data_IF_385358285845
#
_entry.id   IF_385358285845
#
_cell.length_a   1.000
_cell.length_b   1.000
_cell.length_c   1.000
_cell.angle_alpha   90.00
_cell.angle_beta   90.00
_cell.angle_gamma   90.00
#
_symmetry.space_group_name_H-M   'P 1'
#
loop_
_entity.id
_entity.type
_entity.pdbx_description
1 polymer ?
#
# COMPACT_ATOMS: atom_id res chain seq x y z
N UNK A 1 -13.96 -8.12 -6.35
CA UNK A 1 -12.77 -7.19 -5.78
C UNK A 1 -12.12 -6.33 -7.15
N UNK A 2 -12.35 -5.34 -6.97
CA UNK A 2 -11.37 -4.33 -7.99
C UNK A 2 -10.18 -4.15 -6.66
N UNK A 3 -9.08 -4.35 -7.76
CA UNK A 3 -8.34 -3.80 -6.63
C UNK A 3 -7.48 -2.27 -7.96
N UNK A 4 -7.54 -1.51 -7.44
CA UNK A 4 -7.38 -0.47 -8.27
C UNK A 4 -6.14 0.22 -7.10
N UNK A 5 -4.67 -0.04 -7.89
CA UNK A 5 -3.41 0.82 -7.00
C UNK A 5 -3.66 2.80 -8.03
N UNK A 6 -4.11 3.60 -6.70
CA UNK A 6 -4.09 4.99 -7.60
C UNK A 6 -2.62 5.48 -8.23
N UNK A 7 -2.70 6.01 -8.93
CA UNK A 7 -1.33 6.65 -9.50
C UNK A 7 -0.33 7.70 -8.51
N UNK A 8 0.89 7.28 -9.04
CA UNK A 8 1.86 8.11 -8.07
C UNK A 8 1.98 9.27 -9.13
N UNK A 9 1.44 10.89 -8.50
CA UNK A 9 1.61 11.55 -9.57
C UNK A 9 3.25 12.61 -8.94
N UNK A 10 4.01 12.58 -10.20
CA UNK A 10 5.48 13.23 -10.03
C UNK A 10 5.66 14.19 -11.54
N UNK A 11 5.48 15.40 -10.44
CA UNK A 11 6.61 16.34 -11.33
C UNK A 11 8.27 16.35 -11.78
N UNK A 12 8.39 16.35 -12.95
CA UNK A 12 9.70 16.78 -13.70
C UNK A 12 10.27 17.46 -12.82
N UNK A 13 11.74 16.54 -12.83
CA UNK A 13 13.03 17.26 -12.20
C UNK A 13 13.87 17.13 -13.34
N UNK A 14 14.48 18.04 -14.29
CA UNK A 14 15.51 18.57 -14.98
C UNK A 14 16.83 18.06 -14.51
N UNK A 15 17.20 16.99 -15.06
CA UNK A 15 19.03 17.10 -14.29
C UNK A 15 19.55 16.75 -15.61
N UNK A 16 20.13 17.69 -15.95
CA UNK A 16 21.55 18.43 -16.53
C UNK A 16 22.66 17.86 -16.06
N UNK A 17 23.18 16.86 -16.68
CA UNK A 17 24.43 16.35 -16.61
C UNK A 17 25.26 15.39 -17.15
N UNK A 18 26.02 15.96 -18.07
CA UNK A 18 27.28 15.48 -18.72
C UNK A 18 28.36 15.07 -17.98
N UNK A 19 28.58 13.46 -17.75
CA UNK A 19 30.08 12.95 -17.69
C UNK A 19 30.25 12.08 -18.18
N UNK A 20 31.45 11.84 -19.02
CA UNK A 20 32.20 10.98 -20.17
C UNK A 20 32.45 9.42 -19.13
N UNK A 21 32.36 8.08 -20.19
CA UNK A 21 33.47 6.94 -20.40
C UNK A 21 33.39 5.92 -19.38
N UNK A 22 33.29 4.38 -19.62
CA UNK A 22 33.74 3.46 -19.50
C UNK A 22 35.05 2.99 -19.59
N UNK A 23 36.31 2.37 -18.83
CA UNK A 23 36.03 0.89 -19.59
C UNK A 23 36.48 -0.47 -18.36
N UNK A 24 35.71 -1.42 -19.04
CA UNK A 24 36.26 -2.54 -18.14
C UNK A 24 37.00 -3.07 -17.62
N UNK A 25 37.13 -4.22 -16.85
CA UNK A 25 37.61 -5.33 -16.45
C UNK A 25 37.28 -6.30 -15.14
N UNK A 26 37.33 -7.66 -15.28
CA UNK A 26 37.49 -8.73 -14.31
C UNK A 26 37.20 -8.93 -12.66
N UNK A 27 36.30 -10.18 -13.19
CA UNK A 27 36.15 -11.25 -11.98
C UNK A 27 36.19 -11.36 -10.97
N UNK A 28 35.66 -12.14 -9.99
CA UNK A 28 35.74 -13.00 -9.03
C UNK A 28 35.82 -12.47 -7.41
N UNK A 29 34.84 -12.19 -7.23
CA UNK A 29 35.06 -12.75 -5.46
C UNK A 29 33.72 -12.81 -4.60
N UNK A 30 33.44 -13.59 -3.73
CA UNK A 30 32.14 -13.70 -3.13
C UNK A 30 32.31 -13.01 -1.27
N UNK A 31 31.38 -11.57 -1.00
CA UNK A 31 31.73 -11.27 -0.14
C UNK A 31 31.31 -12.04 1.34
N UNK A 32 32.39 -12.02 2.16
CA UNK A 32 32.43 -12.62 3.38
C UNK A 32 31.86 -11.98 4.38
N UNK A 33 31.29 -12.52 5.39
CA UNK A 33 30.35 -12.51 6.21
C UNK A 33 30.51 -11.34 7.61
N UNK A 34 30.24 -10.44 7.82
CA UNK A 34 30.42 -9.91 8.65
C UNK A 34 30.16 -10.38 10.66
N UNK A 35 30.52 -10.40 11.39
CA UNK A 35 30.10 -11.47 12.85
C UNK A 35 30.26 -9.71 13.11
N UNK A 36 29.90 -9.00 14.51
CA UNK A 36 29.90 -8.10 14.98
C UNK A 36 31.18 -8.32 15.90
N UNK A 37 31.91 -7.44 16.25
CA UNK A 37 33.12 -7.30 17.50
C UNK A 37 32.55 -6.06 18.01
N UNK A 38 32.52 -6.60 19.39
CA UNK A 38 32.68 -5.29 20.53
C UNK A 38 33.54 -4.54 20.74
N UNK A 39 33.97 -3.55 20.88
CA UNK A 39 34.57 -2.28 21.21
C UNK A 39 34.65 -1.82 22.54
N UNK A 40 36.19 -2.40 22.84
CA UNK A 40 36.64 -1.93 24.83
C UNK A 40 36.71 -1.21 25.02
N UNK A 41 35.94 -0.27 26.05
CA UNK A 41 36.29 0.72 26.55
C UNK A 41 37.99 1.65 26.98
N UNK A 42 38.50 2.43 26.66
CA UNK A 42 39.92 2.67 27.78
C UNK A 42 39.00 3.79 29.02
N UNK A 43 40.13 2.87 29.96
CA UNK A 43 40.33 3.55 31.42
C UNK A 43 41.41 4.85 31.49
N UNK A 44 40.63 5.61 32.87
CA UNK A 44 41.72 6.57 33.64
C UNK A 44 41.93 7.85 32.75
N UNK A 45 42.61 9.11 33.86
CA UNK A 45 42.15 8.93 35.16
C UNK A 45 42.22 10.71 35.40
N UNK A 46 41.01 11.03 36.74
CA UNK A 46 41.04 11.88 37.52
C UNK A 46 41.21 13.55 37.66
N UNK A 47 40.64 14.33 37.50
CA UNK A 47 40.89 15.44 38.67
C UNK A 47 39.57 15.88 38.71
N UNK A 48 38.70 15.91 39.91
CA UNK A 48 38.74 16.73 41.12
C UNK A 48 37.23 17.57 40.88
N UNK A 49 36.32 17.72 42.50
CA UNK A 49 34.84 18.54 42.02
C UNK A 49 34.91 19.53 41.97
N UNK A 50 33.89 19.92 41.38
CA UNK A 50 33.06 21.37 41.28
C UNK A 50 31.67 21.25 41.96
N UNK A 51 31.46 21.75 43.32
CA UNK A 51 30.00 21.73 44.35
C UNK A 51 29.19 22.24 42.93
N UNK A 52 28.19 22.43 42.98
CA UNK A 52 26.68 22.84 43.10
C UNK A 52 25.81 22.16 44.31
N UNK A 53 25.30 23.13 45.50
CA UNK A 53 24.40 22.55 46.08
C UNK A 53 22.81 22.12 46.10
N UNK A 54 22.78 21.11 46.58
CA UNK A 54 21.35 20.88 46.94
C UNK A 54 21.66 20.67 48.69
N UNK A 55 21.32 21.88 49.37
CA UNK A 55 21.18 21.57 50.94
C UNK A 55 19.82 21.34 51.35
N UNK A 56 19.95 20.00 52.33
CA UNK A 56 18.74 19.19 52.31
C UNK A 56 18.27 20.01 53.19
N UNK A 57 17.71 20.54 54.06
CA UNK A 57 17.36 21.48 55.37
C UNK A 57 16.29 20.43 56.27
N UNK A 58 16.56 19.79 57.24
CA UNK A 58 16.14 19.09 58.02
C UNK A 58 14.54 19.67 58.86
N UNK A 59 13.60 19.08 59.52
CA UNK A 59 12.61 20.05 59.74
C UNK A 59 13.16 20.26 61.11
N UNK A 60 13.50 21.32 61.60
CA UNK A 60 13.73 22.14 63.02
C UNK A 60 12.48 21.06 63.76
N UNK A 61 12.61 20.35 65.10
CA UNK A 61 11.55 20.29 66.02
C UNK A 61 11.76 21.11 67.46
N UNK A 62 11.18 22.12 67.70
CA UNK A 62 10.60 23.02 68.58
C UNK A 62 10.37 21.61 69.67
N UNK A 63 11.04 22.02 71.22
CA UNK A 63 10.60 21.03 71.70
C UNK A 63 9.49 21.75 72.91
N UNK A 64 8.65 21.16 72.83
CA UNK A 64 7.29 21.62 74.33
C UNK A 64 7.41 20.74 75.35
N UNK A 65 7.70 21.58 76.37
CA UNK A 65 7.57 20.99 77.94
C UNK A 65 6.50 19.65 78.53
N UNK A 66 6.99 18.90 78.87
CA UNK A 66 6.45 17.11 79.25
C UNK A 66 5.32 17.71 80.14
N UNK A 67 4.70 16.46 80.49
CA UNK A 67 3.87 15.85 81.26
C UNK A 67 3.71 14.56 81.25
N UNK A 68 4.19 13.27 81.70
CA UNK A 68 3.38 12.22 81.97
C UNK A 68 2.22 11.77 82.03
N UNK A 69 2.06 10.94 81.81
CA UNK A 69 0.93 9.95 82.42
C UNK A 69 0.55 8.84 81.39
N UNK A 70 0.84 7.81 81.18
CA UNK A 70 0.31 6.42 80.49
C UNK A 70 -0.87 5.96 80.69
N UNK A 71 -1.72 5.61 79.68
CA UNK A 71 -2.73 4.78 79.66
C UNK A 71 -3.58 4.48 78.54
N UNK A 72 -4.23 2.87 78.24
CA UNK A 72 -3.96 1.82 77.82
C UNK A 72 -4.72 1.63 76.78
N UNK A 73 -4.59 1.00 75.94
CA UNK A 73 -4.95 -0.32 74.66
C UNK A 73 -6.02 0.33 74.07
N UNK A 74 -5.93 -0.67 72.42
CA UNK A 74 -6.88 -0.88 71.52
C UNK A 74 -7.16 0.19 70.37
N UNK A 75 -6.93 -0.54 69.19
CA UNK A 75 -8.21 -0.19 68.02
C UNK A 75 -8.47 1.09 67.40
N UNK A 76 -7.84 1.47 66.48
CA UNK A 76 -8.89 1.27 65.23
C UNK A 76 -7.80 1.67 63.68
N UNK A 77 -7.95 1.05 63.00
CA UNK A 77 -7.67 1.25 61.06
C UNK A 77 -7.67 2.79 60.51
N UNK A 78 -7.05 3.66 60.49
CA UNK A 78 -7.14 4.84 59.83
C UNK A 78 -6.39 4.88 59.20
N UNK A 79 -6.87 4.25 57.46
CA UNK A 79 -6.01 4.04 56.66
C UNK A 79 -5.12 5.31 56.01
N UNK A 80 -3.69 4.93 55.87
CA UNK A 80 -2.64 5.80 55.19
C UNK A 80 -2.55 4.99 54.00
N UNK A 81 -2.75 5.02 52.74
CA UNK A 81 -2.46 4.72 51.51
C UNK A 81 -1.69 5.93 51.20
N UNK A 82 -0.17 6.26 52.06
CA UNK A 82 1.12 6.45 51.81
C UNK A 82 1.40 6.54 50.55
N UNK A 83 0.65 7.66 49.64
CA UNK A 83 0.91 7.84 48.07
C UNK A 83 2.75 8.38 48.22
N UNK A 84 3.49 7.53 47.74
CA UNK A 84 5.05 8.26 47.42
C UNK A 84 4.73 9.20 46.68
N UNK A 85 4.56 10.41 47.17
CA UNK A 85 4.88 11.76 46.47
C UNK A 85 6.42 11.90 45.98
N UNK A 86 6.46 11.57 44.87
CA UNK A 86 8.00 11.53 44.08
C UNK A 86 8.21 13.67 44.35
N UNK A 87 9.33 13.47 45.50
CA UNK A 87 9.72 15.20 45.36
C UNK A 87 10.29 15.91 44.32
N UNK A 88 9.03 15.65 43.15
CA UNK A 88 9.68 16.60 41.98
C UNK A 88 10.46 18.39 42.09
N UNK A 89 9.99 18.25 43.34
CA UNK A 89 10.05 19.76 43.54
C UNK A 89 11.95 20.40 43.00
N UNK A 90 12.75 19.47 42.49
CA UNK A 90 14.13 19.75 42.10
C UNK A 90 13.78 20.13 40.32
N UNK A 91 12.50 19.79 39.76
CA UNK A 91 12.60 19.91 38.42
C UNK A 91 11.22 20.83 38.37
N UNK A 92 10.43 20.78 39.44
CA UNK A 92 8.97 21.33 39.24
C UNK A 92 9.87 22.93 39.52
N UNK A 93 10.45 23.44 40.43
CA UNK A 93 10.50 24.89 40.60
C UNK A 93 11.19 25.73 39.89
N UNK A 94 12.17 24.83 38.71
CA UNK A 94 12.78 25.75 38.01
C UNK A 94 12.34 25.79 36.76
N UNK A 95 11.25 25.03 36.26
CA UNK A 95 10.77 25.17 35.26
C UNK A 95 9.34 25.64 35.35
N UNK A 96 8.66 25.58 37.36
CA UNK A 96 7.65 26.61 37.13
C UNK A 96 8.24 28.08 37.44
N UNK A 97 9.12 28.63 37.79
CA UNK A 97 10.12 30.10 37.36
C UNK A 97 10.11 30.38 35.87
N UNK A 98 10.66 29.25 35.22
CA UNK A 98 10.87 29.66 33.66
C UNK A 98 9.50 30.05 33.04
N UNK A 99 8.24 29.31 33.33
CA UNK A 99 7.23 29.36 32.76
C UNK A 99 6.02 30.37 33.17
N UNK A 100 6.51 31.14 34.85
CA UNK A 100 6.10 32.32 35.21
C UNK A 100 6.70 33.25 34.59
N UNK A 101 8.30 33.29 34.25
CA UNK A 101 9.32 34.60 33.39
C UNK A 101 8.42 34.30 32.46
N UNK A 102 7.94 33.41 31.44
CA UNK A 102 7.26 33.24 30.06
C UNK A 102 6.21 34.17 30.10
N UNK A 103 5.46 33.88 30.68
CA UNK A 103 4.14 34.49 31.34
C UNK A 103 4.17 35.59 31.10
N UNK A 104 4.70 36.40 32.20
CA UNK A 104 5.29 37.69 32.44
C UNK A 104 5.87 38.43 31.08
N UNK A 105 6.40 37.58 30.61
CA UNK A 105 7.13 38.34 29.18
C UNK A 105 5.87 38.45 28.49
N UNK A 106 4.79 37.33 27.91
CA UNK A 106 3.55 37.12 27.42
C UNK A 106 3.01 38.26 27.49
N UNK A 107 1.99 38.62 28.73
CA UNK A 107 1.76 39.63 29.37
C UNK A 107 2.15 40.75 29.28
N UNK A 108 3.31 41.50 29.55
CA UNK A 108 4.04 42.41 29.11
C UNK A 108 3.87 43.13 27.52
N UNK A 109 4.19 42.36 26.70
CA UNK A 109 4.67 42.27 25.41
C UNK A 109 3.98 41.09 24.40
N UNK A 110 2.57 41.42 24.41
CA UNK A 110 1.70 40.69 23.67
C UNK A 110 1.55 40.76 21.92
N UNK A 111 2.36 41.73 21.51
CA UNK A 111 2.11 41.69 19.66
C UNK A 111 3.21 40.76 19.24
N UNK A 112 4.63 40.61 19.64
CA UNK A 112 4.93 39.93 19.06
C UNK A 112 4.77 38.33 19.40
N UNK A 113 4.65 37.97 20.24
CA UNK A 113 3.92 36.64 20.57
C UNK A 113 2.80 35.96 20.24
N UNK A 114 1.76 36.94 19.41
CA UNK A 114 0.64 36.59 18.65
C UNK A 114 1.02 36.42 16.97
N UNK A 115 2.25 37.72 16.60
CA UNK A 115 2.30 38.12 15.12
C UNK A 115 3.40 36.79 14.97
N UNK A 116 4.15 36.64 15.89
CA UNK A 116 5.80 35.61 15.12
C UNK A 116 4.76 34.18 14.97
N UNK A 117 4.24 33.70 16.12
CA UNK A 117 3.96 32.37 15.73
C UNK A 117 2.66 32.17 14.55
N UNK A 118 2.24 33.06 14.05
CA UNK A 118 0.86 33.35 12.94
C UNK A 118 2.15 33.56 11.54
N UNK A 119 2.98 34.31 11.91
CA UNK A 119 3.81 34.80 10.25
C UNK A 119 4.59 32.79 10.22
N UNK A 120 5.12 32.52 11.43
CA UNK A 120 5.44 31.25 11.06
C UNK A 120 4.52 30.19 10.37
N UNK A 121 3.23 29.81 11.39
CA UNK A 121 2.52 29.01 10.71
C UNK A 121 2.14 29.24 9.57
N UNK A 122 2.01 30.74 9.02
CA UNK A 122 1.87 31.04 7.55
C UNK A 122 2.77 30.43 6.57
N UNK A 123 4.08 30.47 7.03
CA UNK A 123 5.39 30.17 6.38
C UNK A 123 5.27 28.46 6.07
N UNK A 124 5.71 27.71 7.17
CA UNK A 124 5.20 26.43 7.26
C UNK A 124 3.75 26.20 6.41
N UNK A 125 2.44 26.41 6.14
CA UNK A 125 1.51 26.01 5.30
C UNK A 125 1.77 26.09 3.97
N UNK A 126 3.06 27.19 3.75
CA UNK A 126 3.39 27.49 2.34
C UNK A 126 3.56 25.92 1.62
N UNK A 127 3.96 24.92 2.78
CA UNK A 127 4.60 23.45 2.83
C UNK A 127 3.42 22.93 1.94
N UNK A 128 2.23 22.86 2.73
CA UNK A 128 1.02 22.37 1.91
C UNK A 128 0.68 22.41 0.62
N UNK A 129 1.41 23.43 -0.20
CA UNK A 129 0.90 23.22 -1.62
C UNK A 129 1.55 22.05 -2.32
N UNK A 130 2.66 21.89 -1.81
CA UNK A 130 3.61 20.60 -2.37
C UNK A 130 2.81 19.02 -2.15
N UNK A 131 1.91 19.08 -0.97
CA UNK A 131 1.26 17.79 -0.58
C UNK A 131 0.53 16.85 -1.78
N UNK A 132 -0.27 17.53 -2.70
CA UNK A 132 -0.38 16.67 -4.10
C UNK A 132 0.24 16.06 -4.45
N UNK A 133 1.41 16.49 -4.86
CA UNK A 133 2.38 16.07 -5.64
C UNK A 133 3.56 15.42 -4.80
N UNK A 134 3.60 15.10 -3.59
CA UNK A 134 4.63 14.45 -2.62
C UNK A 134 3.61 13.36 -2.03
N UNK A 135 2.20 13.30 -1.70
CA UNK A 135 1.54 12.45 -1.00
C UNK A 135 2.09 10.67 -1.70
N UNK A 136 2.83 10.00 -0.97
CA UNK A 136 3.00 8.56 -1.27
C UNK A 136 1.64 7.80 -1.25
N UNK A 137 1.31 7.71 -2.78
CA UNK A 137 -0.31 6.38 -2.84
C UNK A 137 -0.10 5.00 -2.90
N UNK A 138 1.33 4.66 -3.02
CA UNK A 138 1.66 3.40 -3.20
C UNK A 138 1.43 2.55 -1.58
N UNK A 139 0.53 1.73 -1.57
CA UNK A 139 -0.01 1.17 -0.42
C UNK A 139 1.18 0.28 0.41
N UNK A 140 2.48 -0.69 -0.54
CA UNK A 140 2.98 -1.12 -0.31
C UNK A 140 3.86 -0.55 0.33
N UNK A 141 4.61 0.83 -0.21
CA UNK A 141 5.35 1.96 0.67
C UNK A 141 5.11 2.45 1.66
N UNK A 142 3.86 2.31 2.25
CA UNK A 142 2.92 2.91 3.69
C UNK A 142 2.92 1.69 4.24
N UNK A 143 2.61 0.82 4.17
CA UNK A 143 2.52 -0.32 5.10
C UNK A 143 3.78 -1.55 5.13
N UNK A 144 4.91 -1.05 4.43
CA UNK A 144 5.84 -2.36 4.72
C UNK A 144 6.86 -1.54 4.74
N UNK A 145 8.32 -1.91 5.68
CA UNK A 145 9.07 -1.30 5.38
C UNK A 145 10.12 -1.21 3.94
N UNK A 146 10.60 -0.52 3.78
CA UNK A 146 11.78 0.24 3.08
C UNK A 146 12.73 -0.63 2.61
N UNK A 147 13.06 -1.08 3.29
CA UNK A 147 14.30 -2.74 2.96
C UNK A 147 13.83 -3.82 3.60
N UNK A 148 12.85 -4.44 3.23
CA UNK A 148 12.19 -5.80 3.99
C UNK A 148 13.03 -6.51 3.03
N UNK A 149 13.25 -8.04 3.46
CA UNK A 149 13.63 -9.03 2.82
C UNK A 149 12.86 -9.44 1.44
N UNK A 150 11.88 -9.66 1.98
CA UNK A 150 10.71 -9.52 0.21
C UNK A 150 11.08 -8.49 -0.43
N UNK A 151 10.93 -7.03 -0.69
CA UNK A 151 11.72 -6.04 -1.19
C UNK A 151 12.86 -6.42 -1.90
N UNK A 152 13.99 -6.39 -0.95
CA UNK A 152 15.54 -7.23 -2.20
C UNK A 152 15.15 -8.13 -2.74
N UNK A 153 14.96 -9.41 -2.01
CA UNK A 153 14.51 -10.60 -2.86
C UNK A 153 13.78 -9.78 -4.79
N UNK A 154 12.71 -9.09 -4.67
CA UNK A 154 11.84 -8.90 -5.48
C UNK A 154 13.23 -8.11 -6.62
N UNK A 155 13.74 -7.14 -5.75
CA UNK A 155 14.62 -6.25 -7.02
C UNK A 155 15.68 -6.92 -7.57
N UNK A 156 16.38 -8.12 -6.88
CA UNK A 156 17.31 -9.13 -7.06
C UNK A 156 16.15 -9.87 -8.40
N UNK A 157 14.92 -10.33 -8.12
CA UNK A 157 14.44 -11.17 -9.36
C UNK A 157 14.58 -10.34 -10.78
N UNK A 158 13.64 -8.97 -10.35
CA UNK A 158 13.33 -7.66 -11.50
C UNK A 158 14.34 -7.39 -11.96
N UNK A 159 15.76 -7.32 -11.56
CA UNK A 159 17.34 -7.12 -12.18
C UNK A 159 17.26 -8.18 -12.99
N UNK A 160 17.25 -9.43 -12.67
CA UNK A 160 17.77 -11.04 -13.70
C UNK A 160 17.10 -11.32 -14.62
N UNK A 161 15.67 -10.77 -14.08
CA UNK A 161 14.36 -11.53 -14.89
C UNK A 161 13.26 -10.17 -15.62
N UNK A 162 13.90 -9.30 -16.36
CA UNK A 162 13.06 -8.31 -17.10
C UNK A 162 11.26 -8.42 -17.50
N UNK A 163 10.25 -7.69 -16.87
CA UNK A 163 9.53 -7.91 -17.57
C UNK A 163 9.07 -7.10 -18.79
N UNK A 164 8.71 -7.17 -19.76
CA UNK A 164 8.63 -6.54 -20.86
C UNK A 164 7.35 -6.29 -21.28
N UNK A 165 6.49 -5.78 -20.42
CA UNK A 165 4.67 -5.70 -21.20
C UNK A 165 4.47 -5.16 -22.40
N UNK A 166 5.69 -4.57 -23.06
CA UNK A 166 5.22 -4.22 -24.82
C UNK A 166 5.05 -5.22 -25.75
N UNK A 167 5.95 -6.24 -25.55
CA UNK A 167 6.42 -7.38 -26.24
C UNK A 167 6.14 -8.88 -26.09
N UNK A 168 6.56 -9.68 -24.69
CA UNK A 168 6.92 -10.61 -24.14
C UNK A 168 5.79 -10.59 -22.73
N UNK A 169 4.56 -9.90 -22.98
CA UNK A 169 3.68 -10.33 -21.09
C UNK A 169 3.65 -11.50 -21.03
N UNK A 170 3.71 -11.94 -19.56
CA UNK A 170 3.00 -13.13 -19.09
C UNK A 170 2.91 -12.43 -17.86
N UNK A 171 1.65 -12.79 -17.27
CA UNK A 171 0.58 -12.69 -16.22
C UNK A 171 1.83 -13.34 -15.07
N UNK A 172 1.96 -14.49 -15.20
CA UNK A 172 3.00 -15.27 -14.77
C UNK A 172 4.01 -15.20 -13.91
N UNK A 173 4.78 -14.35 -15.02
CA UNK A 173 6.18 -13.73 -14.80
C UNK A 173 5.97 -12.30 -13.98
N UNK A 174 4.99 -11.73 -13.69
CA UNK A 174 5.11 -10.70 -12.83
C UNK A 174 5.58 -11.12 -11.44
N UNK A 175 6.41 -9.97 -11.30
CA UNK A 175 6.93 -9.89 -9.73
C UNK A 175 5.97 -9.05 -8.52
N UNK A 176 4.99 -8.05 -9.21
CA UNK A 176 3.97 -7.30 -8.69
C UNK A 176 2.80 -7.68 -9.12
N UNK A 177 1.66 -7.11 -8.22
CA UNK A 177 0.24 -7.26 -8.94
C UNK A 177 0.18 -6.67 -10.71
N UNK A 178 1.03 -5.99 -10.73
CA UNK A 178 0.91 -4.91 -12.30
C UNK A 178 -0.42 -4.02 -12.23
N UNK A 179 -0.39 -3.33 -13.42
CA UNK A 179 -0.74 -2.85 -13.36
C UNK A 179 -2.45 -3.43 -14.35
N UNK A 180 -3.55 -3.64 -13.86
CA UNK A 180 -4.59 -4.13 -14.45
C UNK A 180 -5.66 -3.39 -13.99
N UNK A 181 -6.83 -3.64 -14.81
CA UNK A 181 -8.34 -3.76 -14.48
C UNK A 181 -8.80 -4.99 -14.18
N UNK A 182 -9.67 -5.09 -13.37
CA UNK A 182 -10.63 -6.78 -13.83
C UNK A 182 -12.11 -6.61 -13.21
N UNK A 183 -12.61 -7.27 -13.73
CA UNK A 183 -14.47 -7.31 -13.69
C UNK A 183 -14.95 -8.82 -13.49
N UNK A 184 -15.43 -8.95 -12.53
CA UNK A 184 -16.48 -10.50 -12.08
C UNK A 184 -17.19 -10.39 -12.59
N UNK A 185 -17.86 -10.79 -13.70
CA UNK A 185 -18.83 -11.15 -14.06
C UNK A 185 -19.91 -12.72 -13.27
N UNK A 186 -21.03 -12.29 -13.01
CA UNK A 186 -21.94 -13.25 -12.45
C UNK A 186 -23.18 -13.32 -13.23
N UNK A 187 -23.54 -14.82 -13.13
CA UNK A 187 -24.86 -15.08 -13.63
C UNK A 187 -25.58 -15.37 -12.81
N UNK A 188 -26.97 -14.28 -13.43
CA UNK A 188 -28.00 -13.85 -12.65
C UNK A 188 -29.09 -14.29 -12.20
N UNK A 189 -28.75 -15.83 -12.34
CA UNK A 189 -29.88 -16.89 -11.77
C UNK A 189 -29.12 -17.90 -11.05
N UNK A 190 -29.48 -18.34 -9.58
CA UNK A 190 -28.83 -19.02 -8.56
C UNK A 190 -28.18 -20.49 -9.61
N UNK A 191 -28.87 -20.80 -10.61
CA UNK A 191 -28.60 -21.80 -11.46
C UNK A 191 -27.83 -22.02 -12.67
N UNK A 192 -27.81 -20.87 -12.92
CA UNK A 192 -27.48 -19.96 -14.19
C UNK A 192 -25.75 -20.67 -14.98
N UNK A 193 -25.23 -20.30 -15.80
CA UNK A 193 -24.06 -20.29 -16.46
C UNK A 193 -24.20 -19.48 -17.62
N UNK A 194 -22.77 -18.90 -17.28
CA UNK A 194 -22.38 -17.93 -17.96
C UNK A 194 -21.91 -18.54 -19.89
N UNK A 195 -21.72 -19.64 -19.75
CA UNK A 195 -21.47 -20.61 -20.61
C UNK A 195 -22.70 -20.67 -21.69
N UNK A 196 -23.56 -19.89 -21.84
CA UNK A 196 -24.59 -19.39 -22.67
C UNK A 196 -24.53 -18.60 -23.64
N UNK A 197 -25.02 -18.80 -24.88
CA UNK A 197 -24.94 -18.15 -26.26
C UNK A 197 -24.89 -16.33 -25.58
N UNK A 198 -26.56 -16.44 -24.60
CA UNK A 198 -26.90 -15.07 -24.70
C UNK A 198 -26.15 -14.35 -23.56
N UNK A 199 -25.50 -14.84 -22.24
CA UNK A 199 -24.73 -14.74 -21.27
C UNK A 199 -23.28 -14.02 -21.92
N UNK A 200 -22.83 -14.88 -22.95
CA UNK A 200 -21.25 -14.78 -23.31
C UNK A 200 -22.19 -13.61 -24.15
N UNK A 201 -22.84 -13.90 -25.13
CA UNK A 201 -23.12 -12.16 -26.21
C UNK A 201 -23.00 -10.90 -25.14
N UNK A 202 -23.77 -10.82 -23.49
CA UNK A 202 -23.41 -10.15 -22.90
C UNK A 202 -21.99 -9.60 -22.50
N UNK A 203 -21.37 -10.68 -22.07
CA UNK A 203 -20.28 -10.86 -21.81
C UNK A 203 -19.09 -10.01 -22.75
N UNK A 204 -19.49 -9.90 -23.94
CA UNK A 204 -18.63 -9.81 -25.25
C UNK A 204 -19.13 -7.98 -25.53
N UNK A 205 -20.40 -7.77 -25.33
CA UNK A 205 -20.52 -6.21 -25.27
C UNK A 205 -20.13 -5.49 -23.59
N UNK A 206 -19.92 -6.28 -22.69
CA UNK A 206 -18.84 -5.54 -21.87
C UNK A 206 -17.66 -4.92 -22.47
N UNK A 207 -17.06 -6.38 -22.48
CA UNK A 207 -15.83 -6.75 -23.35
C UNK A 207 -15.48 -5.34 -24.26
N UNK A 208 -16.36 -5.24 -25.17
CA UNK A 208 -16.51 -4.36 -25.93
C UNK A 208 -16.23 -3.16 -25.64
N UNK A 209 -17.53 -2.51 -24.29
CA UNK A 209 -17.23 -1.27 -23.82
C UNK A 209 -16.60 -0.74 -22.45
N UNK A 210 -15.53 -1.53 -22.15
CA UNK A 210 -14.53 -1.62 -21.38
C UNK A 210 -13.55 -1.44 -22.55
N UNK A 211 -13.03 -2.15 -23.37
CA UNK A 211 -12.07 -1.54 -24.43
C UNK A 211 -11.95 -0.18 -25.29
N UNK A 212 -13.75 0.08 -25.49
CA UNK A 212 -13.89 1.33 -25.63
C UNK A 212 -13.65 2.68 -24.85
N UNK A 213 -13.41 2.60 -23.72
CA UNK A 213 -12.93 3.84 -22.60
C UNK A 213 -11.71 4.43 -23.07
N UNK A 214 -12.09 5.63 -23.25
CA UNK A 214 -11.14 6.57 -23.74
C UNK A 214 -10.73 7.61 -22.40
N UNK A 215 -9.29 7.62 -21.60
CA UNK A 215 -8.61 8.80 -21.06
C UNK A 215 -7.75 8.84 -21.78
N UNK A 216 -7.45 10.31 -21.74
CA UNK A 216 -5.95 11.03 -21.97
C UNK A 216 -5.68 10.66 -23.81
N UNK A 217 -6.67 10.71 -24.43
CA UNK A 217 -6.66 10.05 -25.96
C UNK A 217 -6.55 8.69 -26.41
N UNK A 218 -6.32 8.01 -25.30
CA UNK A 218 -5.90 6.42 -25.22
C UNK A 218 -7.13 5.75 -25.16
N UNK A 219 -7.51 4.49 -26.33
CA UNK A 219 -8.11 3.88 -25.94
C UNK A 219 -6.90 2.54 -24.72
N UNK A 220 -7.87 1.36 -24.45
CA UNK A 220 -7.26 -0.12 -24.08
C UNK A 220 -6.72 -0.62 -24.93
N UNK A 221 -6.87 -0.78 -26.35
CA UNK A 221 -6.07 -1.31 -27.47
C UNK A 221 -4.54 -0.74 -27.41
N UNK A 222 -4.18 0.57 -27.36
CA UNK A 222 -3.08 1.48 -27.34
C UNK A 222 -2.05 1.34 -26.09
N UNK A 223 -2.43 0.90 -24.84
CA UNK A 223 -1.77 0.72 -23.63
C UNK A 223 -2.01 -0.78 -23.04
N UNK A 224 -2.74 -1.34 -23.56
CA UNK A 224 -2.75 -2.73 -22.57
C UNK A 224 -1.30 -3.04 -22.82
N UNK A 225 -1.01 -4.54 -22.00
CA UNK A 225 -0.08 -5.07 -22.07
C UNK A 225 0.40 -6.03 -23.37
N UNK A 226 1.33 -6.73 -23.99
CA UNK A 226 1.24 -7.38 -24.82
C UNK A 226 2.79 -8.83 -25.00
N UNK A 227 1.52 -9.77 -25.70
CA UNK A 227 2.53 -10.37 -26.30
C UNK A 227 2.04 -10.70 -27.46
N UNK A 228 3.90 -11.22 -28.26
CA UNK A 228 3.58 -10.90 -29.50
C UNK A 228 2.76 -9.96 -30.47
N UNK A 229 3.12 -8.63 -30.21
CA UNK A 229 2.19 -7.46 -30.72
C UNK A 229 0.98 -7.35 -30.67
N UNK A 230 0.16 -8.20 -29.78
CA UNK A 230 -1.29 -8.24 -29.54
C UNK A 230 -1.44 -7.92 -28.21
N UNK A 231 -2.61 -7.21 -27.38
CA UNK A 231 -2.92 -7.26 -26.49
C UNK A 231 -3.19 -8.93 -25.82
N UNK A 232 -3.11 -9.05 -24.72
CA UNK A 232 -3.15 -10.50 -23.72
C UNK A 232 -4.82 -10.31 -23.93
N UNK A 233 -5.27 -11.35 -23.78
CA UNK A 233 -7.35 -11.20 -23.84
C UNK A 233 -7.35 -11.42 -22.39
N UNK A 234 -8.27 -10.52 -22.33
CA UNK A 234 -8.72 -10.27 -20.93
C UNK A 234 -9.52 -11.58 -19.98
N UNK A 235 -9.95 -12.52 -20.88
CA UNK A 235 -10.20 -14.09 -20.79
C UNK A 235 -9.88 -14.76 -21.96
N UNK A 236 -9.30 -15.84 -21.73
CA UNK A 236 -8.86 -16.58 -22.55
C UNK A 236 -10.15 -17.39 -23.28
N UNK A 237 -11.38 -17.59 -23.05
CA UNK A 237 -12.34 -17.89 -23.62
C UNK A 237 -12.93 -17.05 -24.74
N UNK A 238 -12.77 -15.46 -24.39
CA UNK A 238 -12.99 -14.40 -24.99
C UNK A 238 -12.64 -14.44 -26.14
N UNK A 239 -10.70 -14.92 -26.37
CA UNK A 239 -10.03 -15.00 -27.29
C UNK A 239 -10.32 -16.40 -28.49
N UNK A 240 -10.86 -17.46 -27.93
CA UNK A 240 -11.24 -18.21 -28.66
C UNK A 240 -12.74 -18.11 -29.15
N UNK A 241 -13.61 -17.36 -28.55
CA UNK A 241 -15.10 -17.45 -29.35
C UNK A 241 -15.20 -16.22 -29.98
N UNK A 242 -13.94 -15.18 -29.83
CA UNK A 242 -14.07 -13.73 -30.88
C UNK A 242 -15.29 -13.37 -30.61
N UNK A 243 -15.88 -12.16 -31.90
CA UNK A 243 -17.55 -11.96 -31.84
C UNK A 243 -18.38 -12.80 -32.24
N UNK A 244 -18.18 -14.04 -31.78
CA UNK A 244 -19.45 -15.10 -32.27
C UNK A 244 -19.42 -15.66 -31.20
N UNK A 245 -20.76 -15.01 -30.25
CA UNK A 245 -21.14 -15.83 -29.01
C UNK A 245 -21.67 -17.43 -29.37
N UNK A 246 -22.27 -17.48 -30.11
CA UNK A 246 -23.12 -19.13 -30.51
C UNK A 246 -21.75 -20.03 -30.77
N UNK A 247 -20.49 -19.43 -30.65
CA UNK A 247 -19.27 -20.96 -30.47
C UNK A 247 -19.47 -21.00 -29.00
N UNK A 248 -19.56 -20.17 -27.87
CA UNK A 248 -19.64 -20.84 -27.29
C UNK A 248 -20.31 -22.17 -26.72
N UNK A 249 -21.23 -22.62 -27.30
CA UNK A 249 -21.96 -23.39 -26.69
C UNK A 249 -21.50 -24.57 -27.79
N UNK A 250 -20.84 -24.40 -29.59
CA UNK A 250 -20.34 -25.26 -29.58
C UNK A 250 -19.03 -25.99 -29.00
N UNK A 251 -18.11 -24.64 -28.72
CA UNK A 251 -17.15 -25.11 -27.69
C UNK A 251 -17.64 -25.94 -26.45
N UNK A 252 -18.46 -25.66 -25.60
CA UNK A 252 -18.65 -26.55 -24.86
C UNK A 252 -18.40 -27.79 -23.98
N UNK A 253 -19.25 -28.76 -25.41
CA UNK A 253 -18.60 -30.04 -25.40
C UNK A 253 -17.52 -30.36 -24.72
N UNK A 254 -16.49 -30.20 -25.59
CA UNK A 254 -15.06 -30.00 -25.63
C UNK A 254 -14.44 -29.36 -24.47
N UNK A 255 -14.59 -28.42 -23.77
CA UNK A 255 -14.32 -27.63 -22.70
C UNK A 255 -13.96 -28.40 -21.27
N UNK A 256 -12.72 -28.43 -21.08
CA UNK A 256 -12.27 -29.03 -19.56
C UNK A 256 -11.76 -27.66 -18.61
N UNK A 257 -12.02 -28.34 -17.79
CA UNK A 257 -11.14 -27.82 -16.33
C UNK A 257 -10.39 -28.31 -15.39
N UNK A 258 -9.59 -27.64 -15.02
CA UNK A 258 -9.08 -26.22 -15.04
C UNK A 258 -8.16 -26.11 -16.14
N UNK A 259 -8.02 -27.35 -16.67
CA UNK A 259 -6.63 -27.06 -18.26
C UNK A 259 -7.88 -27.18 -19.60
N UNK A 260 -7.51 -26.29 -20.19
CA UNK A 260 -8.43 -26.55 -21.64
C UNK A 260 -7.27 -26.97 -22.63
N UNK A 261 -7.22 -28.11 -23.45
CA UNK A 261 -5.93 -28.11 -24.65
C UNK A 261 -4.79 -28.47 -23.87
N UNK A 262 -4.62 -28.73 -22.70
CA UNK A 262 -3.09 -28.92 -21.69
C UNK A 262 -2.20 -27.50 -22.19
N UNK A 263 -3.06 -26.84 -22.34
CA UNK A 263 -2.19 -25.15 -22.75
C UNK A 263 -2.87 -24.16 -21.96
N UNK A 264 -4.04 -24.23 -22.00
CA UNK A 264 -4.80 -22.24 -21.55
C UNK A 264 -5.40 -23.24 -19.81
N UNK A 265 -5.18 -22.17 -19.25
CA UNK A 265 -5.44 -22.71 -18.01
C UNK A 265 -6.64 -21.64 -17.68
N UNK A 266 -7.21 -22.45 -17.09
CA UNK A 266 -9.17 -21.46 -16.80
C UNK A 266 -9.95 -21.54 -15.28
N UNK A 267 -8.69 -21.90 -14.72
CA UNK A 267 -8.55 -22.16 -13.14
C UNK A 267 -8.87 -20.77 -12.33
N UNK A 268 -8.12 -19.81 -13.12
CA UNK A 268 -7.74 -18.10 -12.58
C UNK A 268 -8.81 -17.48 -13.22
N UNK A 269 -9.80 -18.34 -14.21
CA UNK A 269 -11.00 -17.24 -14.58
C UNK A 269 -12.29 -17.29 -15.15
N UNK A 270 -12.64 -18.73 -14.21
CA UNK A 270 -13.73 -19.37 -14.11
C UNK A 270 -13.90 -19.16 -12.39
N UNK A 271 -15.09 -18.97 -12.03
CA UNK A 271 -15.98 -19.48 -10.87
C UNK A 271 -17.03 -19.99 -10.68
N UNK A 272 -17.07 -21.03 -9.66
CA UNK A 272 -18.71 -21.59 -9.30
C UNK A 272 -19.11 -22.64 -10.56
N UNK A 273 -17.97 -23.35 -10.37
CA UNK A 273 -17.84 -24.41 -11.93
C UNK A 273 -18.49 -25.41 -11.90
N UNK A 274 -19.38 -26.41 -12.38
CA UNK A 274 -20.29 -27.17 -12.36
C UNK A 274 -19.28 -28.32 -13.87
N UNK A 275 -18.73 -28.92 -12.67
CA UNK A 275 -18.01 -30.12 -14.11
C UNK A 275 -18.85 -31.91 -13.94
N UNK A 276 -18.26 -32.19 -15.55
CA UNK A 276 -19.20 -33.41 -15.74
C UNK A 276 -18.17 -34.59 -15.51
N UNK A 277 -18.57 -35.51 -15.75
CA UNK A 277 -17.92 -36.73 -15.94
C UNK A 277 -16.61 -36.58 -16.55
N UNK A 278 -15.65 -37.23 -16.17
CA UNK A 278 -14.31 -37.08 -16.41
C UNK A 278 -13.04 -37.69 -15.93
N UNK A 279 -12.07 -37.75 -15.59
CA UNK A 279 -10.91 -38.40 -15.21
C UNK A 279 -9.80 -37.10 -14.63
N UNK A 280 -9.14 -37.27 -13.93
CA UNK A 280 -8.25 -35.89 -13.25
C UNK A 280 -7.07 -36.06 -13.80
N UNK A 281 -6.42 -35.18 -14.80
CA UNK A 281 -6.63 -33.71 -14.42
C UNK A 281 -7.04 -32.96 -14.14
N UNK A 282 -8.33 -33.33 -15.49
CA UNK A 282 -9.05 -32.57 -16.36
C UNK A 282 -10.56 -33.04 -16.34
N UNK A 283 -11.70 -32.18 -16.16
CA UNK A 283 -12.80 -33.00 -16.27
C UNK A 283 -13.53 -31.86 -17.04
N UNK A 284 -14.57 -32.51 -17.76
CA UNK A 284 -15.80 -31.63 -18.96
C UNK A 284 -16.33 -30.36 -17.90
N UNK A 285 -16.02 -29.35 -18.68
CA UNK A 285 -17.28 -28.21 -17.96
C UNK A 285 -18.31 -27.82 -18.18
N UNK A 286 -19.34 -28.14 -17.53
CA UNK A 286 -20.47 -28.23 -17.81
C UNK A 286 -20.98 -27.12 -17.67
N UNK A 287 -20.69 -26.21 -16.59
CA UNK A 287 -20.95 -24.42 -16.83
C UNK A 287 -20.54 -23.97 -16.14
N UNK A 288 -20.38 -22.47 -15.63
CA UNK A 288 -19.34 -21.71 -14.61
C UNK A 288 -20.55 -20.45 -14.41
N UNK A 289 -20.47 -20.14 -12.97
CA UNK A 289 -21.21 -19.24 -12.80
C UNK A 289 -20.61 -18.16 -12.35
N UNK A 290 -19.53 -17.47 -12.32
CA UNK A 290 -18.49 -15.94 -12.50
C UNK A 290 -17.47 -16.35 -13.51
N UNK A 291 -17.15 -15.29 -14.62
CA UNK A 291 -16.09 -15.22 -15.15
C UNK A 291 -15.76 -14.03 -14.93
N UNK A 292 -14.13 -14.22 -14.61
CA UNK A 292 -13.17 -13.02 -14.35
C UNK A 292 -12.75 -12.45 -15.85
N UNK A 293 -12.76 -10.68 -16.09
CA UNK A 293 -11.74 -10.38 -16.97
C UNK A 293 -11.16 -9.33 -16.36
N UNK A 294 -9.58 -9.39 -17.00
CA UNK A 294 -8.45 -8.91 -16.71
C UNK A 294 -7.63 -8.12 -17.64
N UNK A 295 -8.39 -6.69 -17.69
CA UNK A 295 -7.39 -6.01 -18.67
C UNK A 295 -6.23 -4.92 -18.27
N UNK A 296 -4.94 -6.23 -18.53
CA UNK A 296 -3.70 -5.49 -18.44
C UNK A 296 -2.97 -4.54 -18.98
N UNK A 297 -2.42 -4.12 -18.29
CA UNK A 297 -1.87 -2.81 -18.29
C UNK A 297 -0.20 -2.40 -18.64
N UNK A 298 0.10 -1.68 -19.93
CA UNK A 298 1.69 -1.87 -19.82
C UNK A 298 2.65 -0.90 -18.89
N UNK A 299 3.24 -1.00 -17.92
CA UNK A 299 4.14 -0.21 -17.03
C UNK A 299 5.68 0.20 -17.63
N UNK A 300 5.52 -0.17 -18.69
CA UNK A 300 7.49 -0.41 -19.22
C UNK A 300 8.20 1.37 -19.34
N UNK A 301 7.28 2.34 -19.67
CA UNK A 301 7.61 3.55 -20.00
C UNK A 301 6.79 4.62 -18.91
N UNK A 302 7.47 5.44 -18.50
CA UNK A 302 6.77 5.93 -17.36
C UNK A 302 5.45 6.91 -18.40
N UNK A 303 5.68 7.33 -19.35
CA UNK A 303 4.43 7.91 -19.87
C UNK A 303 3.38 6.84 -20.59
N UNK A 304 3.73 5.75 -20.43
CA UNK A 304 2.47 4.34 -20.37
C UNK A 304 2.37 4.20 -19.33
N UNK A 305 3.04 4.08 -18.73
CA UNK A 305 2.54 4.30 -17.42
C UNK A 305 1.53 5.37 -16.71
N UNK A 306 2.02 6.43 -16.98
CA UNK A 306 0.60 7.50 -16.66
C UNK A 306 -0.35 7.74 -17.66
N UNK A 307 -0.30 7.29 -18.48
CA UNK A 307 -1.32 6.84 -19.62
C UNK A 307 -2.36 5.75 -19.36
N UNK A 308 -2.18 4.41 -18.56
CA UNK A 308 -2.47 3.49 -17.91
C UNK A 308 -3.01 3.74 -16.53
N UNK A 309 -2.45 4.72 -15.84
CA UNK A 309 -3.11 5.46 -14.39
C UNK A 309 -4.15 6.17 -14.89
N UNK A 310 -3.90 7.02 -15.92
CA UNK A 310 -5.35 7.84 -16.34
C UNK A 310 -6.06 6.92 -17.09
N UNK A 311 -6.26 6.19 -17.51
CA UNK A 311 -7.49 4.90 -17.71
C UNK A 311 -8.17 4.21 -16.91
N UNK A 312 -6.93 3.54 -16.06
CA UNK A 312 -7.47 3.35 -14.53
C UNK A 312 -8.73 4.25 -13.54
N UNK A 313 -8.06 5.26 -13.85
CA UNK A 313 -8.88 6.40 -12.95
C UNK A 313 -10.37 6.33 -14.09
N UNK A 314 -10.20 6.32 -15.46
CA UNK A 314 -11.73 6.20 -16.13
C UNK A 314 -12.08 5.09 -15.91
N UNK A 315 -12.02 4.25 -15.98
CA UNK A 315 -11.91 2.83 -15.71
C UNK A 315 -13.02 2.76 -14.31
N UNK A 316 -12.36 2.94 -13.22
CA UNK A 316 -13.08 3.34 -12.10
C UNK A 316 -14.68 4.25 -11.89
N UNK A 317 -14.35 5.40 -12.79
CA UNK A 317 -15.20 6.26 -12.91
C UNK A 317 -16.28 5.73 -13.76
N UNK A 318 -15.90 5.14 -14.84
CA UNK A 318 -17.23 4.53 -15.99
C UNK A 318 -17.95 3.28 -15.90
N UNK A 319 -17.67 2.31 -15.15
CA UNK A 319 -18.16 1.23 -15.18
C UNK A 319 -19.63 1.13 -14.71
N UNK A 320 -19.55 1.94 -13.63
CA UNK A 320 -21.37 2.22 -13.24
C UNK A 320 -21.73 2.58 -14.16
N UNK A 321 -21.95 3.56 -14.72
CA UNK A 321 -22.43 3.98 -16.57
C UNK A 321 -22.52 3.01 -17.24
N UNK A 322 -21.69 2.10 -17.63
CA UNK A 322 -21.60 1.10 -18.53
C UNK A 322 -22.35 0.06 -18.33
N UNK A 323 -21.75 -0.27 -16.77
CA UNK A 323 -23.17 -1.83 -16.54
C UNK A 323 -24.70 -0.99 -16.43
N UNK A 324 -24.64 0.36 -16.08
CA UNK A 324 -26.40 0.85 -16.51
C UNK A 324 -26.93 0.59 -17.64
N UNK A 325 -26.03 1.50 -18.29
CA UNK A 325 -26.56 1.22 -19.96
C UNK A 325 -26.85 -0.11 -20.67
N UNK A 326 -26.21 -1.15 -20.06
CA UNK A 326 -26.45 -2.44 -20.42
C UNK A 326 -27.12 -3.41 -19.80
N UNK A 327 -28.24 -3.15 -18.61
CA UNK A 327 -29.02 -3.44 -17.67
C UNK A 327 -28.85 -4.38 -16.78
N UNK A 328 -27.58 -4.52 -16.30
CA UNK A 328 -26.42 -5.24 -15.93
C UNK A 328 -26.94 -4.64 -14.18
N UNK A 329 -27.05 -5.76 -13.26
CA UNK A 329 -26.86 -5.61 -11.83
C UNK A 329 -25.21 -5.26 -11.56
N UNK A 330 -25.01 -4.55 -10.75
CA UNK A 330 -23.78 -3.90 -9.86
C UNK A 330 -24.08 -5.46 -8.56
N UNK A 331 -23.37 -5.82 -8.36
CA UNK A 331 -23.23 -6.90 -7.14
C UNK A 331 -22.37 -6.54 -6.00
N UNK A 332 -21.31 -5.37 -6.45
CA UNK A 332 -20.40 -4.79 -4.97
C UNK A 332 -19.53 -4.26 -5.84
N UNK A 333 -19.48 -2.79 -5.42
CA UNK A 333 -17.82 -2.09 -6.04
C UNK A 333 -16.82 -2.48 -4.77
N UNK A 334 -15.84 -2.84 -4.99
CA UNK A 334 -14.52 -3.06 -4.08
C UNK A 334 -13.96 -1.84 -4.65
N UNK A 335 -13.41 -1.21 -4.18
CA UNK A 335 -12.25 -0.43 -4.47
C UNK A 335 -11.32 -0.78 -3.95
#
# INVERSE_FOLDING_TARGET
MVFVQEPPKQGAEKATGSFSKEPTSSLRNPPRVFTSARAAAPNGMRSGPANNGCSAREPEKTPRRGSDRAGPWDEKTKGEMAIRFYRTDCLQEPLSRALRALGASVGTYPWPYLLVPLVISGALSVGFIFLPSRQPNDLEEQFTPIEGPAKTERSFVQKYFHTDDANHFSPERLTTEGAYATLIAVAARRHGSLLTREAFAELLKIDQAVRGIQAAGFSYDRICARNFGKCVSPNPLLSIVQDKPDYIEVLRPNLTFPVFRNRIFLGFFLGGVTLGSGNEPARSLLGARAMRLIYFLQENDPSKREASNLWLEAFVQRIPLIVGALNLTVLKELV
#
